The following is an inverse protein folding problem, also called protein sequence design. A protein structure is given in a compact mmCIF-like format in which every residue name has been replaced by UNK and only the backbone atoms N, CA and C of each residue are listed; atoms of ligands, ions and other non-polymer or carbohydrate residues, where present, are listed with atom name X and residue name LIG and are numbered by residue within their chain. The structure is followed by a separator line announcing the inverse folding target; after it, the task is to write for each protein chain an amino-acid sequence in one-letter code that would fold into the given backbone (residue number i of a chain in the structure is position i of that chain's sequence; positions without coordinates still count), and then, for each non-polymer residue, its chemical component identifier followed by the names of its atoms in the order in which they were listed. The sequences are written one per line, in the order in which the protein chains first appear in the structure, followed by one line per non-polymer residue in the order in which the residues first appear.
data_IF_059808254988
#
_entry.id   IF_059808254988
#
_cell.length_a   1.000
_cell.length_b   1.000
_cell.length_c   1.000
_cell.angle_alpha   90.00
_cell.angle_beta   90.00
_cell.angle_gamma   90.00
#
_symmetry.space_group_name_H-M   'P 1'
#
loop_
_entity.id
_entity.type
_entity.pdbx_description
1 polymer ?
#
# COMPACT_ATOMS: atom_id res chain seq x y z
N UNK A 1 9.58 10.24 2.29
CA UNK A 1 8.72 9.01 2.37
C UNK A 1 7.29 9.23 1.79
N UNK A 2 6.56 8.51 1.59
CA UNK A 2 5.54 8.99 0.37
C UNK A 2 5.50 8.56 -0.57
N UNK A 3 4.02 8.38 -1.39
CA UNK A 3 4.23 8.24 -2.95
C UNK A 3 5.32 8.86 -4.01
N UNK A 4 5.38 10.49 -3.62
CA UNK A 4 5.80 10.86 -4.52
C UNK A 4 7.65 10.51 -4.49
N UNK A 5 8.10 9.76 -3.47
CA UNK A 5 9.32 9.35 -3.76
C UNK A 5 9.40 8.00 -4.47
N UNK A 6 8.06 7.26 -4.52
CA UNK A 6 7.98 5.96 -5.37
C UNK A 6 7.91 6.71 -6.50
N UNK A 7 7.08 7.70 -7.02
CA UNK A 7 7.58 8.30 -8.23
C UNK A 7 8.55 8.02 -8.92
N UNK A 8 9.64 8.88 -8.20
CA UNK A 8 10.99 8.97 -8.76
C UNK A 8 11.26 7.41 -9.03
N UNK A 9 11.52 6.55 -7.68
CA UNK A 9 12.31 5.29 -7.60
C UNK A 9 11.35 4.85 -8.75
N UNK A 10 10.41 4.25 -9.20
CA UNK A 10 9.37 3.29 -10.27
C UNK A 10 9.76 4.03 -11.06
N UNK A 11 9.89 5.27 -11.67
CA UNK A 11 10.16 5.68 -12.93
C UNK A 11 11.53 5.39 -13.41
N UNK A 12 12.70 5.80 -12.49
CA UNK A 12 13.68 5.45 -12.89
C UNK A 12 14.57 3.99 -12.63
N UNK A 13 13.62 3.27 -12.21
CA UNK A 13 13.37 1.75 -12.10
C UNK A 13 13.47 0.76 -13.70
N UNK A 14 12.21 1.48 -14.29
CA UNK A 14 11.34 1.05 -15.42
C UNK A 14 12.47 1.90 -16.47
N UNK A 15 13.17 3.41 -16.40
CA UNK A 15 13.42 3.94 -17.53
C UNK A 15 14.97 2.95 -17.35
N UNK A 16 15.77 2.45 -16.40
CA UNK A 16 16.82 1.70 -15.95
C UNK A 16 17.00 0.29 -17.46
N UNK A 17 15.81 -0.07 -17.12
CA UNK A 17 15.60 -1.63 -18.18
C UNK A 17 14.94 -1.23 -19.35
N UNK A 18 13.86 -0.50 -19.77
CA UNK A 18 13.08 -0.58 -20.55
C UNK A 18 13.45 1.08 -21.80
N UNK A 19 14.39 1.82 -21.06
CA UNK A 19 14.79 3.00 -22.31
C UNK A 19 15.84 2.35 -22.60
N UNK A 20 16.08 2.68 -23.71
CA UNK A 20 17.76 3.17 -24.47
C UNK A 20 18.19 4.27 -24.23
N UNK A 21 19.21 3.97 -23.44
CA UNK A 21 20.00 5.62 -23.04
C UNK A 21 20.84 5.81 -24.40
N UNK A 22 21.26 5.52 -25.38
CA UNK A 22 22.06 6.17 -26.39
C UNK A 22 20.81 6.40 -27.48
N UNK A 23 19.65 5.59 -27.76
CA UNK A 23 18.99 6.44 -28.40
C UNK A 23 17.61 7.50 -28.07
N UNK A 24 17.59 7.24 -26.62
CA UNK A 24 16.31 8.25 -25.62
C UNK A 24 15.41 7.36 -26.06
N UNK A 25 14.89 6.41 -26.49
CA UNK A 25 13.53 5.61 -26.85
C UNK A 25 13.09 4.38 -26.00
N UNK A 26 11.77 4.68 -25.92
CA UNK A 26 11.45 3.32 -24.76
C UNK A 26 11.35 1.94 -25.80
N UNK A 27 11.82 0.88 -25.29
CA UNK A 27 12.39 -0.54 -25.87
C UNK A 27 10.92 -1.06 -26.46
N UNK A 28 10.58 -1.60 -27.75
CA UNK A 28 10.10 -2.38 -28.12
C UNK A 28 9.33 -3.47 -27.31
N UNK A 29 7.81 -3.53 -27.19
CA UNK A 29 7.36 -4.22 -26.13
C UNK A 29 7.68 -5.51 -25.78
N UNK A 30 8.46 -6.08 -27.24
CA UNK A 30 8.63 -7.71 -27.12
C UNK A 30 9.65 -7.89 -25.93
N UNK A 31 10.43 -6.52 -25.73
CA UNK A 31 11.97 -6.51 -25.17
C UNK A 31 11.61 -6.08 -23.75
N UNK A 32 10.57 -5.42 -23.24
CA UNK A 32 10.25 -4.59 -22.04
C UNK A 32 10.35 -5.90 -21.13
N UNK A 33 11.53 -5.62 -20.07
CA UNK A 33 11.28 -6.31 -18.94
C UNK A 33 10.50 -5.86 -17.78
N UNK A 34 9.72 -6.99 -17.03
CA UNK A 34 8.88 -6.86 -16.36
C UNK A 34 9.51 -7.31 -14.55
N UNK A 35 9.77 -6.41 -13.91
CA UNK A 35 10.47 -6.60 -12.53
C UNK A 35 9.40 -6.97 -10.96
N UNK A 36 10.24 -7.47 -10.63
CA UNK A 36 9.86 -8.29 -9.26
C UNK A 36 9.86 -7.41 -8.07
N UNK A 37 9.08 -6.67 -7.66
CA UNK A 37 9.73 -5.48 -6.86
C UNK A 37 8.57 -5.36 -5.46
N UNK A 38 9.80 -6.28 -4.03
CA UNK A 38 9.55 -6.43 -2.91
C UNK A 38 9.25 -5.91 -2.22
N UNK A 39 8.17 -4.55 -1.47
CA UNK A 39 8.49 -3.34 -0.76
C UNK A 39 8.43 -4.34 0.77
N UNK A 40 9.69 -4.09 1.55
CA UNK A 40 9.82 -4.11 3.13
C UNK A 40 9.30 -2.97 3.70
N UNK A 41 8.30 -2.85 4.68
CA UNK A 41 8.36 -1.39 5.25
C UNK A 41 7.14 -1.92 6.90
N UNK A 42 7.36 -0.96 7.28
CA UNK A 42 6.83 -0.91 8.64
C UNK A 42 5.44 -0.37 8.67
N UNK A 43 4.58 -0.64 9.16
CA UNK A 43 2.76 -0.19 9.38
C UNK A 43 2.58 -0.05 10.21
N UNK A 44 1.04 0.98 10.61
CA UNK A 44 0.49 0.45 12.16
C UNK A 44 -0.64 0.04 11.74
N UNK A 45 -0.95 -0.86 12.42
CA UNK A 45 -2.29 -2.08 12.47
C UNK A 45 -3.70 -0.83 12.66
N UNK A 46 -5.04 -0.59 11.87
CA UNK A 46 -5.96 -0.37 11.85
C UNK A 46 -6.89 -1.27 12.77
N UNK A 47 -6.38 -2.57 13.62
CA UNK A 47 -8.01 -3.59 13.48
C UNK A 47 -6.98 -4.16 15.19
N UNK A 48 -7.69 -4.23 15.93
CA UNK A 48 -7.38 -5.15 17.20
C UNK A 48 -7.08 -6.54 16.93
N UNK A 49 -7.74 -7.27 15.91
CA UNK A 49 -7.21 -8.34 15.57
C UNK A 49 -5.75 -8.81 15.21
N UNK A 50 -5.08 -7.58 14.38
CA UNK A 50 -3.75 -7.88 13.93
C UNK A 50 -2.80 -6.95 14.99
N UNK A 51 -2.23 -7.77 15.74
CA UNK A 51 -1.33 -7.48 17.18
C UNK A 51 -0.36 -6.90 16.64
N UNK A 52 0.51 -6.39 17.10
CA UNK A 52 1.89 -5.69 16.82
C UNK A 52 2.89 -7.12 17.09
N UNK A 53 3.89 -6.76 16.24
CA UNK A 53 5.35 -7.69 15.70
C UNK A 53 4.39 -9.17 14.50
N UNK A 54 3.37 -9.16 14.18
CA UNK A 54 2.71 -9.95 12.98
C UNK A 54 3.63 -8.87 11.89
N UNK A 55 3.83 -9.80 11.05
CA UNK A 55 4.20 -9.36 9.76
C UNK A 55 2.49 -9.86 8.35
N UNK A 56 2.33 -8.72 7.36
CA UNK A 56 1.35 -8.55 6.62
C UNK A 56 1.99 -8.59 5.20
N UNK A 57 1.36 -8.98 4.11
CA UNK A 57 0.96 -9.01 3.09
C UNK A 57 -0.15 -8.37 2.62
N UNK A 58 0.11 -7.37 1.44
CA UNK A 58 -0.94 -6.54 1.25
C UNK A 58 -1.41 -6.62 0.03
N UNK A 59 -2.98 -7.61 0.40
CA UNK A 59 -3.47 -7.47 -1.72
C UNK A 59 -4.49 -6.51 -1.98
N UNK A 60 -4.56 -5.52 -1.38
CA UNK A 60 -5.30 -4.41 -2.08
C UNK A 60 -4.32 -2.85 -1.54
N UNK A 61 -4.11 -1.62 -1.85
CA UNK A 61 -3.63 -0.75 -1.46
C UNK A 61 -4.42 0.62 -1.74
N UNK A 62 -4.95 1.23 -0.58
CA UNK A 62 -5.81 2.46 -0.80
C UNK A 62 -5.08 3.86 -0.71
N UNK A 63 -5.03 4.24 -1.93
CA UNK A 63 -3.80 5.50 -1.73
C UNK A 63 -5.17 6.87 -1.64
N UNK A 64 -4.25 7.29 -0.34
CA UNK A 64 -5.43 8.98 -0.15
C UNK A 64 -4.87 9.56 -0.46
N UNK A 65 -3.38 9.80 -1.39
CA UNK A 65 -2.68 10.56 -2.27
C UNK A 65 -3.57 11.19 -3.09
N UNK A 66 -2.81 11.90 -3.69
CA UNK A 66 -3.51 12.60 -5.45
C UNK A 66 -1.99 12.09 -6.88
N UNK A 67 -1.45 11.08 -6.15
CA UNK A 67 -0.39 11.15 -7.20
C UNK A 67 -1.30 10.32 -8.76
N UNK A 68 -2.04 9.73 -8.58
CA UNK A 68 -2.69 9.25 -9.57
C UNK A 68 -3.63 9.86 -10.64
N UNK A 69 -3.34 11.09 -9.99
CA UNK A 69 -4.70 12.27 -10.89
C UNK A 69 -3.54 12.61 -12.20
N UNK A 70 -2.37 12.23 -11.65
CA UNK A 70 -1.46 12.54 -12.89
C UNK A 70 -0.85 11.38 -13.55
N UNK A 71 -1.74 10.36 -13.57
CA UNK A 71 -1.23 8.93 -14.66
C UNK A 71 -2.42 8.37 -14.67
N UNK A 72 -2.21 7.62 -16.11
CA UNK A 72 -3.54 7.53 -16.90
C UNK A 72 -4.59 6.24 -16.04
N UNK A 73 -4.28 6.10 -14.84
CA UNK A 73 -4.74 4.70 -13.84
C UNK A 73 -6.50 4.90 -13.59
N UNK A 74 -6.77 3.48 -14.40
CA UNK A 74 -8.32 3.35 -14.37
C UNK A 74 -7.98 2.09 -13.42
N UNK A 75 -9.09 2.60 -12.25
CA UNK A 75 -9.54 1.00 -11.47
C UNK A 75 -10.49 0.38 -12.12
N UNK A 76 -10.58 -0.89 -11.55
CA UNK A 76 -11.98 -1.76 -12.15
C UNK A 76 -12.33 -2.52 -11.28
N UNK A 77 -13.75 -3.15 -11.30
CA UNK A 77 -14.60 -3.88 -10.87
C UNK A 77 -14.34 -3.50 -9.30
N UNK A 78 -13.88 -4.73 -8.16
CA UNK A 78 -13.94 -4.21 -6.96
C UNK A 78 -13.63 -2.77 -6.61
N UNK A 79 -12.25 -2.70 -6.98
CA UNK A 79 -11.51 -1.21 -6.58
C UNK A 79 -12.21 -0.11 -6.96
N UNK A 80 -12.54 0.01 -8.41
CA UNK A 80 -14.13 0.90 -8.61
C UNK A 80 -15.00 1.59 -7.24
N UNK A 81 -15.38 0.08 -6.99
CA UNK A 81 -16.56 0.39 -5.97
C UNK A 81 -16.11 0.61 -4.49
N UNK A 82 -14.68 -0.30 -4.28
CA UNK A 82 -14.53 0.08 -2.97
C UNK A 82 -14.07 1.94 -2.86
N UNK A 83 -13.72 2.04 -3.55
CA UNK A 83 -13.06 3.62 -3.91
C UNK A 83 -14.10 4.45 -3.61
N UNK A 84 -15.07 4.42 -4.38
CA UNK A 84 -16.31 4.89 -4.23
C UNK A 84 -17.05 5.14 -2.76
N UNK A 85 -16.93 3.98 -2.34
CA UNK A 85 -18.11 3.27 -1.04
C UNK A 85 -16.72 3.89 0.19
N UNK A 86 -15.45 4.51 0.37
CA UNK A 86 -14.64 4.57 1.02
C UNK A 86 -14.67 6.53 0.87
N UNK A 87 -14.89 6.59 -0.45
CA UNK A 87 -14.84 8.74 -0.33
C UNK A 87 -16.35 8.95 0.26
N UNK A 88 -16.85 8.33 -0.19
CA UNK A 88 -18.64 8.45 0.51
C UNK A 88 -18.40 8.35 2.52
N UNK A 89 -18.17 7.20 2.55
CA UNK A 89 -17.72 6.67 4.18
C UNK A 89 -16.49 7.38 4.74
N UNK A 90 -15.75 8.28 3.99
CA UNK A 90 -14.81 9.30 4.53
C UNK A 90 -14.90 10.95 4.41
N UNK A 91 -16.30 11.13 3.89
CA UNK A 91 -16.59 12.24 3.30
C UNK A 91 -14.85 13.28 2.60
N UNK A 92 -14.47 12.49 1.98
CA UNK A 92 -13.63 13.33 1.10
C UNK A 92 -14.11 13.97 0.06
N UNK A 93 -13.10 14.89 -0.26
CA UNK A 93 -13.62 15.94 -1.65
C UNK A 93 -12.70 15.52 -2.99
N UNK A 94 -12.37 14.36 -2.76
CA UNK A 94 -11.26 13.71 -3.78
C UNK A 94 -11.65 12.48 -3.89
N UNK A 95 -11.57 11.77 -4.63
CA UNK A 95 -11.65 9.90 -4.84
C UNK A 95 -10.33 9.48 -4.34
N UNK A 96 -10.46 8.53 -3.64
CA UNK A 96 -9.11 7.71 -3.55
C UNK A 96 -9.29 6.86 -4.70
N UNK A 97 -8.02 6.19 -4.67
CA UNK A 97 -7.81 5.08 -5.38
C UNK A 97 -7.66 4.27 -4.83
N UNK A 98 -7.53 2.90 -5.17
CA UNK A 98 -7.81 1.15 -4.73
C UNK A 98 -6.86 0.84 -5.95
N UNK A 99 -5.91 -0.50 -5.85
CA UNK A 99 -5.04 -0.97 -6.79
C UNK A 99 -5.13 -2.61 -5.94
N UNK A 100 -5.10 -3.23 -6.78
CA UNK A 100 -4.68 -5.02 -5.97
C UNK A 100 -2.89 -5.14 -6.25
N UNK A 101 -2.19 -5.43 -5.46
CA UNK A 101 -0.95 -6.25 -5.67
C UNK A 101 -0.78 -7.04 -6.67
N UNK A 102 0.34 -7.68 -6.74
CA UNK A 102 0.44 -9.13 -7.13
C UNK A 102 0.50 -10.23 -6.85
N UNK A 103 -0.68 -10.96 -7.84
CA UNK A 103 -1.48 -12.34 -7.15
C UNK A 103 0.38 -13.32 -6.85
N UNK A 104 1.07 -13.42 -7.79
CA UNK A 104 1.80 -14.16 -8.10
C UNK A 104 2.82 -14.17 -6.99
N UNK A 105 3.38 -12.86 -6.93
CA UNK A 105 4.00 -12.76 -5.57
C UNK A 105 3.88 -13.13 -3.91
N UNK A 106 2.22 -12.53 -4.17
CA UNK A 106 1.82 -13.04 -2.66
C UNK A 106 1.78 -14.56 -2.65
N UNK A 107 1.32 -15.13 -3.52
CA UNK A 107 1.07 -16.64 -3.75
C UNK A 107 2.63 -17.06 -2.93
N UNK A 108 3.66 -16.56 -4.09
CA UNK A 108 5.30 -16.85 -3.60
C UNK A 108 4.82 -16.64 -2.25
N UNK A 109 5.21 -15.29 -1.55
CA UNK A 109 5.46 -14.71 -0.49
C UNK A 109 4.84 -14.82 1.03
N UNK A 110 3.64 -14.49 0.62
CA UNK A 110 2.72 -14.44 1.89
C UNK A 110 1.67 -15.86 2.53
N UNK A 111 2.28 -16.84 2.11
CA UNK A 111 1.74 -18.26 2.51
C UNK A 111 1.29 -18.70 4.20
N UNK A 112 2.55 -18.07 5.13
CA UNK A 112 2.60 -17.92 6.56
C UNK A 112 2.54 -16.32 7.00
N UNK A 113 1.83 -15.41 6.36
CA UNK A 113 1.63 -14.18 6.86
C UNK A 113 -0.23 -13.75 6.52
N UNK A 114 -0.04 -13.11 8.00
CA UNK A 114 -1.74 -11.92 7.46
C UNK A 114 -1.94 -11.24 6.14
N UNK A 115 -2.73 -11.78 5.40
CA UNK A 115 -3.17 -10.72 4.02
C UNK A 115 -4.52 -10.10 4.64
N UNK A 116 -3.46 -8.76 3.95
CA UNK A 116 -4.63 -7.39 4.56
C UNK A 116 -4.38 -6.15 3.24
N UNK A 117 -5.82 -5.12 3.81
CA UNK A 117 -5.85 -4.15 2.88
C UNK A 117 -5.30 -3.18 3.73
N UNK A 118 -3.96 -2.33 3.04
CA UNK A 118 -3.32 -1.08 3.10
C UNK A 118 -3.77 0.03 2.66
N UNK A 119 -3.69 0.68 3.75
CA UNK A 119 -4.43 2.45 3.68
C UNK A 119 -2.76 3.02 3.16
N UNK A 120 -2.38 3.62 2.35
CA UNK A 120 -1.51 4.30 2.09
C UNK A 120 -2.00 5.95 2.19
N UNK A 121 -1.63 6.09 3.55
CA UNK A 121 -1.66 7.57 3.56
C UNK A 121 -0.75 8.95 3.16
N UNK A 122 -1.20 10.12 2.96
CA UNK A 122 -0.22 11.14 2.37
C UNK A 122 0.79 12.05 3.53
N UNK A 123 1.04 11.32 4.43
CA UNK A 123 1.56 11.76 5.72
C UNK A 123 1.77 11.02 6.97
N UNK A 124 2.28 11.45 8.01
CA UNK A 124 2.29 10.72 9.29
C UNK A 124 1.83 10.76 10.60
N UNK A 125 1.25 12.45 10.52
CA UNK A 125 0.11 13.01 11.68
C UNK A 125 -1.14 13.09 11.29
N UNK A 126 -1.59 14.09 10.85
CA UNK A 126 -2.88 13.96 10.45
C UNK A 126 -3.59 13.38 9.36
N UNK A 127 -2.84 13.06 8.48
CA UNK A 127 -3.36 11.57 7.77
C UNK A 127 -3.48 10.35 8.23
N UNK A 128 -2.67 9.96 9.03
CA UNK A 128 -3.25 9.15 9.90
C UNK A 128 -3.83 9.32 11.60
N UNK A 129 -4.28 10.33 11.51
CA UNK A 129 -4.88 11.09 12.69
C UNK A 129 -4.77 11.14 14.18
N UNK A 130 -3.82 11.75 13.95
CA UNK A 130 -2.37 11.98 15.17
C UNK A 130 -2.44 13.21 15.18
N UNK A 131 -2.83 13.81 16.46
CA UNK A 131 -2.83 14.91 17.06
C UNK A 131 -1.40 15.52 18.08
N UNK A 132 -0.88 16.53 17.57
CA UNK A 132 0.09 17.38 18.55
C UNK A 132 -0.32 18.82 19.13
N UNK A 133 -0.13 19.96 17.93
CA UNK A 133 -0.86 21.22 18.77
C UNK A 133 -2.04 21.83 17.03
N UNK A 134 -2.13 20.58 15.90
CA UNK A 134 -3.33 20.99 15.16
C UNK A 134 -4.07 19.84 15.54
N UNK A 135 -5.30 20.63 14.92
CA UNK A 135 -6.13 19.58 15.58
C UNK A 135 -6.74 18.95 13.91
N UNK A 136 -7.28 17.69 13.98
CA UNK A 136 -7.83 17.22 12.87
C UNK A 136 -8.83 17.44 12.25
N UNK A 137 -9.35 18.19 11.00
CA UNK A 137 -10.23 18.37 10.11
C UNK A 137 -11.27 17.58 10.51
N UNK A 138 -11.25 16.62 10.30
CA UNK A 138 -12.26 15.65 10.68
C UNK A 138 -11.48 14.57 11.67
N UNK A 139 -11.73 14.85 13.12
CA UNK A 139 -11.73 14.33 14.45
C UNK A 139 -11.89 12.43 14.79
N UNK A 140 -13.22 12.16 13.65
CA UNK A 140 -13.41 10.93 13.92
C UNK A 140 -12.94 10.20 12.39
N UNK A 141 -12.21 10.75 12.07
CA UNK A 141 -11.60 9.85 10.25
C UNK A 141 -10.98 8.75 10.51
N UNK A 142 -9.91 8.25 11.55
CA UNK A 142 -9.85 7.14 11.73
C UNK A 142 -10.23 6.61 12.40
N UNK A 143 -11.65 6.28 13.16
CA UNK A 143 -12.78 5.75 13.54
C UNK A 143 -13.86 5.05 12.39
N UNK A 144 -13.67 6.36 11.31
CA UNK A 144 -14.31 5.97 9.99
C UNK A 144 -13.25 4.78 9.21
N UNK A 145 -12.30 4.52 9.36
CA UNK A 145 -11.17 4.09 8.40
C UNK A 145 -11.38 2.32 9.13
N UNK A 146 -11.20 2.26 10.63
CA UNK A 146 -11.35 1.34 10.91
C UNK A 146 -12.70 0.37 10.94
N UNK A 147 -13.90 1.27 11.03
CA UNK A 147 -15.17 0.40 10.77
C UNK A 147 -15.65 0.28 9.51
N UNK A 148 -14.98 0.81 8.24
CA UNK A 148 -15.05 0.92 6.73
C UNK A 148 -15.00 -0.60 6.19
N UNK A 149 -16.40 -1.16 5.35
CA UNK A 149 -16.70 -2.20 5.60
C UNK A 149 -17.27 -2.39 4.08
N UNK A 150 -16.72 -3.27 3.22
CA UNK A 150 -17.57 -3.01 1.76
C UNK A 150 -17.62 -4.40 1.40
N UNK A 151 -18.95 -4.96 1.33
CA UNK A 151 -18.89 -6.50 1.00
C UNK A 151 -19.09 -6.83 -0.56
N UNK A 152 -18.64 -7.83 -1.32
CA UNK A 152 -18.79 -7.62 -2.46
C UNK A 152 -19.21 -9.27 -2.57
N UNK A 153 -19.09 -9.71 -3.96
CA UNK A 153 -19.21 -11.23 -4.01
C UNK A 153 -17.87 -12.34 -3.97
N UNK A 154 -16.97 -11.14 -3.23
CA UNK A 154 -15.56 -11.90 -3.25
C UNK A 154 -15.20 -11.91 -1.82
N UNK A 155 -16.10 -11.47 -1.07
CA UNK A 155 -15.86 -11.41 0.54
C UNK A 155 -16.06 -9.94 0.80
N UNK A 156 -15.80 -9.80 2.39
CA UNK A 156 -15.64 -8.37 2.95
C UNK A 156 -14.53 -7.75 3.03
N UNK A 157 -14.58 -6.68 2.22
CA UNK A 157 -13.06 -5.90 2.15
C UNK A 157 -13.30 -4.53 3.56
N UNK A 158 -12.39 -4.94 4.25
CA UNK A 158 -11.78 -4.27 5.26
C UNK A 158 -10.42 -3.56 5.38
N UNK A 159 -10.21 -2.55 6.01
CA UNK A 159 -9.02 -1.81 6.36
C UNK A 159 -8.12 -2.75 7.52
N UNK A 160 -7.06 -3.43 6.97
CA UNK A 160 -6.24 -3.75 8.12
C UNK A 160 -4.92 -2.90 8.79
N UNK A 161 -4.11 -2.70 7.56
CA UNK A 161 -3.54 -1.10 8.39
C UNK A 161 -2.66 0.03 7.53
N UNK A 162 -2.27 0.85 7.89
CA UNK A 162 -1.61 2.10 7.19
C UNK A 162 -0.39 2.90 6.90
N UNK A 163 -0.38 2.95 6.01
CA UNK A 163 1.92 3.05 6.05
C UNK A 163 1.31 4.42 4.94
N UNK A 164 2.58 4.58 3.80
CA UNK A 164 2.47 5.92 2.84
C UNK A 164 2.71 5.76 1.92
N UNK A 165 3.02 4.33 1.16
CA UNK A 165 4.04 4.33 0.15
C UNK A 165 3.45 2.66 -0.90
N UNK A 166 2.47 2.16 -0.28
CA UNK A 166 2.17 0.93 -0.85
C UNK A 166 1.22 1.08 -1.93
N UNK A 167 0.70 1.77 -2.03
CA UNK A 167 -0.82 2.30 -3.45
C UNK A 167 0.50 2.57 -4.76
N UNK A 168 1.09 3.90 -4.32
CA UNK A 168 2.03 4.09 -5.43
C UNK A 168 2.75 3.41 -6.02
N UNK A 169 3.56 2.33 -4.98
CA UNK A 169 4.26 1.23 -5.95
C UNK A 169 3.15 0.36 -6.22
N UNK A 170 2.20 -0.02 -6.35
CA UNK A 170 1.04 -0.93 -6.83
C UNK A 170 0.92 -0.02 -8.11
N UNK A 171 0.02 0.88 -7.80
CA UNK A 171 -0.38 1.72 -9.04
C UNK A 171 0.75 1.80 -10.26
N UNK A 172 1.67 2.36 -9.88
CA UNK A 172 2.91 2.75 -10.96
C UNK A 172 3.32 1.35 -11.45
N UNK A 173 3.59 -0.04 -10.70
CA UNK A 173 3.76 -1.47 -10.90
C UNK A 173 2.77 -1.64 -12.55
N UNK A 174 1.37 -1.57 -11.86
CA UNK A 174 0.77 -2.20 -12.90
C UNK A 174 0.84 -1.06 -13.69
N UNK A 175 0.63 0.37 -13.91
CA UNK A 175 1.20 1.12 -15.33
C UNK A 175 2.22 0.61 -16.18
N UNK A 176 3.58 0.74 -15.33
CA UNK A 176 5.10 -0.54 -15.84
C UNK A 176 4.48 -1.63 -16.27
N UNK A 177 3.59 -2.19 -15.71
CA UNK A 177 3.67 -3.37 -16.78
C UNK A 177 4.94 -4.61 -15.56
N UNK A 178 5.13 -3.86 -14.15
CA UNK A 178 6.06 -4.81 -12.75
C UNK A 178 4.81 -5.42 -11.75
N UNK A 179 5.37 -6.39 -11.29
CA UNK A 179 4.54 -7.10 -10.38
C UNK A 179 5.62 -6.96 -8.83
N UNK A 180 4.91 -6.17 -8.13
CA UNK A 180 4.96 -5.39 -7.06
C UNK A 180 4.28 -5.99 -5.94
N UNK A 181 4.58 -6.44 -4.74
CA UNK A 181 3.87 -7.14 -3.58
C UNK A 181 4.53 -6.39 -2.25
N UNK A 182 3.63 -5.95 -1.19
CA UNK A 182 4.39 -5.05 -0.32
C UNK A 182 3.92 -5.71 1.32
N UNK A 183 5.18 -6.31 2.09
CA UNK A 183 4.87 -6.90 2.79
C UNK A 183 5.73 -6.15 4.27
N UNK A 184 4.91 -5.79 5.47
CA UNK A 184 4.70 -4.86 6.60
C UNK A 184 5.13 -5.55 7.67
N UNK A 185 5.93 -5.06 8.91
CA UNK A 185 6.27 -5.38 9.83
C UNK A 185 4.94 -4.10 10.60
N UNK A 186 4.03 -5.51 11.56
CA UNK A 186 3.22 -4.10 12.03
C UNK A 186 3.89 -3.99 13.58
N UNK A 187 4.39 -2.56 13.39
CA UNK A 187 4.81 -2.23 14.73
C UNK A 187 4.07 -1.31 15.73
N UNK A 188 2.84 -1.35 15.60
CA UNK A 188 1.95 -0.12 16.22
C UNK A 188 0.81 -0.62 15.77
N UNK A 189 -0.51 -0.56 16.98
CA UNK A 189 -1.74 -1.13 16.67
C UNK A 189 -2.44 0.26 17.42
N UNK A 190 -3.51 0.94 16.24
CA UNK A 190 -3.85 1.95 16.09
C UNK A 190 -5.31 1.84 17.42
N UNK A 191 -5.97 0.52 17.38
CA UNK A 191 -7.16 0.28 17.57
C UNK A 191 -6.93 0.25 19.60
N UNK A 192 -5.51 -0.33 19.36
CA UNK A 192 -5.64 -0.73 20.86
C UNK A 192 -4.33 -0.02 21.41
N UNK A 193 -3.63 0.76 21.24
CA UNK A 193 -2.68 1.76 21.52
C UNK A 193 -1.69 1.55 21.65
N UNK A 194 -1.14 -0.31 20.90
CA UNK A 194 0.27 -0.55 21.53
C UNK A 194 1.17 -0.20 20.35
N UNK A 195 1.94 0.26 20.73
CA UNK A 195 3.36 -0.33 20.69
C UNK A 195 4.82 -1.48 20.58
N UNK A 196 5.52 -1.88 19.48
CA UNK A 196 6.05 -2.61 19.40
C UNK A 196 7.42 -2.24 20.60
N UNK A 197 8.24 -3.21 21.65
CA UNK A 197 9.06 -2.74 22.42
C UNK A 197 10.45 -3.21 21.84
N UNK A 198 10.25 -3.93 20.63
CA UNK A 198 11.56 -3.53 19.55
C UNK A 198 11.13 -4.01 18.13
N UNK A 199 10.92 -2.95 17.93
CA UNK A 199 11.00 -2.55 16.31
C UNK A 199 11.76 -3.49 15.41
N UNK A 200 12.79 -3.18 15.63
CA UNK A 200 13.99 -3.88 15.02
C UNK A 200 13.95 -5.33 14.62
N UNK A 201 13.72 -6.14 15.84
CA UNK A 201 13.57 -7.30 15.88
C UNK A 201 12.55 -7.87 15.06
N UNK A 202 11.10 -7.09 14.36
CA UNK A 202 10.10 -7.61 13.91
C UNK A 202 10.35 -7.13 12.32
N UNK A 203 11.24 -6.51 12.14
CA UNK A 203 11.82 -5.89 10.64
C UNK A 203 12.84 -6.84 10.53
N UNK A 204 13.59 -7.14 11.25
CA UNK A 204 14.42 -8.36 11.21
C UNK A 204 14.26 -9.68 10.64
N UNK A 205 13.36 -10.43 11.28
CA UNK A 205 12.60 -10.79 10.97
C UNK A 205 11.82 -10.87 9.85
N UNK A 206 11.02 -9.88 9.22
CA UNK A 206 10.50 -9.69 8.21
C UNK A 206 11.76 -9.93 6.92
N UNK A 207 12.59 -9.01 6.92
CA UNK A 207 13.89 -9.32 5.80
C UNK A 207 14.39 -10.59 5.70
N UNK A 208 14.64 -11.35 7.07
CA UNK A 208 15.13 -12.98 7.12
C UNK A 208 14.50 -13.92 6.54
N UNK A 209 12.89 -13.65 6.71
CA UNK A 209 12.28 -14.52 6.61
C UNK A 209 11.96 -13.90 5.05
N UNK A 210 11.27 -12.83 4.02
CA UNK A 210 11.74 -12.39 2.99
C UNK A 210 12.47 -13.30 2.07
N UNK A 211 14.01 -12.87 2.27
CA UNK A 211 15.11 -13.55 1.70
C UNK A 211 14.78 -14.91 1.39
N UNK A 212 14.67 -15.80 2.49
CA UNK A 212 14.87 -16.95 2.19
C UNK A 212 13.80 -17.80 1.33
N UNK A 213 13.02 -17.10 0.75
CA UNK A 213 11.62 -17.63 -0.22
C UNK A 213 11.71 -16.53 -1.58
N UNK A 214 13.08 -16.02 -1.87
CA UNK A 214 13.51 -15.05 -2.97
C UNK A 214 14.31 -16.33 -3.85
#
# INVERSE_FOLDING_TARGET
MGTDNIDIVMNELDALVNIDFMSRTVRPAEERMSLRIIRLGTSGSLQADVPVGSLLATQHAVGLDSLMQFYPFMETGLETQVAQDLQQTLGLPYAPYVVRGSDLLREQLAADLLIGNTVTCPGFYGPQGRRLRLDLRSPDYMQRLQNFRHQSPEGDFRLSNFEMETAGYYALGQLLGHEVLSLNAIVANRATGEFAKDAGDIVDRLIARTLSQI
#
